data_IF_157476996920
#
_entry.id   IF_157476996920
#
_cell.length_a   1.000
_cell.length_b   1.000
_cell.length_c   1.000
_cell.angle_alpha   90.00
_cell.angle_beta   90.00
_cell.angle_gamma   90.00
#
_symmetry.space_group_name_H-M   'P 1'
#
loop_
_entity.id
_entity.type
_entity.pdbx_description
1 polymer ?
#
# COMPACT_ATOMS: atom_id res chain seq x y z
N UNK A 1 -28.47 12.49 -23.34
CA UNK A 1 -27.30 12.11 -24.13
C UNK A 1 -26.02 12.72 -23.93
N UNK A 2 -26.05 14.11 -23.53
CA UNK A 2 -24.66 14.80 -22.98
C UNK A 2 -24.32 14.69 -21.53
N UNK A 3 -25.55 14.68 -20.89
CA UNK A 3 -25.17 14.40 -19.33
C UNK A 3 -24.98 13.25 -18.64
N UNK A 4 -25.16 11.71 -19.60
CA UNK A 4 -24.66 10.43 -19.49
C UNK A 4 -23.40 10.32 -20.12
N UNK A 5 -22.51 11.09 -21.34
CA UNK A 5 -21.34 11.35 -21.69
C UNK A 5 -20.63 11.76 -20.34
N UNK A 6 -21.29 13.33 -19.73
CA UNK A 6 -20.63 13.70 -18.87
C UNK A 6 -20.28 13.00 -17.46
N UNK A 7 -21.41 12.01 -17.30
CA UNK A 7 -21.10 11.53 -15.85
C UNK A 7 -19.67 10.34 -16.24
N UNK A 8 -19.96 9.50 -17.36
CA UNK A 8 -19.21 8.43 -17.53
C UNK A 8 -17.47 8.97 -17.65
N UNK A 9 -17.38 10.17 -17.80
CA UNK A 9 -15.90 10.97 -18.06
C UNK A 9 -15.53 11.10 -16.39
N UNK A 10 -16.38 12.12 -15.85
CA UNK A 10 -16.35 12.01 -14.37
C UNK A 10 -15.92 10.58 -13.79
N UNK A 11 -16.69 9.55 -14.07
CA UNK A 11 -16.49 8.41 -13.67
C UNK A 11 -15.00 7.70 -13.85
N UNK A 12 -14.63 8.16 -15.10
CA UNK A 12 -13.39 7.48 -15.70
C UNK A 12 -12.20 8.33 -15.17
N UNK A 13 -12.32 9.93 -14.94
CA UNK A 13 -11.47 10.79 -14.15
C UNK A 13 -11.14 10.48 -13.01
N UNK A 14 -12.09 10.17 -12.34
CA UNK A 14 -11.88 9.32 -10.48
C UNK A 14 -11.24 8.10 -10.28
N UNK A 15 -11.92 7.11 -11.51
CA UNK A 15 -10.99 5.74 -11.39
C UNK A 15 -9.30 6.08 -11.89
N UNK A 16 -9.49 6.84 -12.63
CA UNK A 16 -7.63 7.00 -12.79
C UNK A 16 -7.14 8.11 -11.86
N UNK A 17 -7.44 9.36 -11.19
CA UNK A 17 -6.87 9.85 -10.44
C UNK A 17 -6.53 8.86 -9.06
N UNK A 18 -7.20 7.50 -8.88
CA UNK A 18 -7.24 6.43 -7.84
C UNK A 18 -6.30 5.55 -8.48
N UNK A 19 -5.80 5.47 -9.82
CA UNK A 19 -4.35 4.70 -10.07
C UNK A 19 -3.47 5.47 -9.85
N UNK A 20 -3.48 6.70 -10.06
CA UNK A 20 -1.52 7.67 -10.04
C UNK A 20 -1.62 8.03 -8.38
N UNK A 21 -2.48 8.03 -7.41
CA UNK A 21 -2.90 7.97 -5.95
C UNK A 21 -1.84 6.74 -5.69
N UNK A 22 -2.77 4.98 -6.21
CA UNK A 22 -1.66 4.16 -5.79
C UNK A 22 -0.41 3.85 -6.36
N UNK A 23 -0.12 4.29 -7.65
CA UNK A 23 1.29 4.19 -7.72
C UNK A 23 2.07 5.24 -7.08
N UNK A 24 1.44 6.57 -6.32
CA UNK A 24 2.54 7.01 -5.55
C UNK A 24 2.72 6.74 -4.72
N UNK A 25 1.95 5.80 -3.71
CA UNK A 25 2.44 5.05 -2.96
C UNK A 25 3.07 3.69 -2.89
N UNK A 26 2.96 2.74 -3.97
CA UNK A 26 3.98 1.75 -4.48
C UNK A 26 5.24 2.03 -5.14
N UNK A 27 6.50 1.95 -4.54
CA UNK A 27 7.69 2.48 -4.76
C UNK A 27 8.19 1.66 -6.25
N UNK A 28 7.62 0.53 -6.48
CA UNK A 28 7.85 0.19 -7.55
C UNK A 28 6.55 0.30 -9.11
N UNK A 29 6.07 1.00 -8.58
CA UNK A 29 4.96 1.51 -10.07
C UNK A 29 5.57 2.86 -10.18
N UNK A 30 6.15 3.93 -8.91
CA UNK A 30 6.54 5.32 -9.54
C UNK A 30 6.93 5.79 -10.35
N UNK A 31 7.70 5.27 -10.67
CA UNK A 31 8.29 5.49 -12.46
C UNK A 31 8.38 4.78 -13.50
N UNK A 32 7.37 4.03 -13.27
CA UNK A 32 7.17 3.13 -15.11
C UNK A 32 5.46 2.98 -15.14
N UNK A 33 5.74 2.59 -16.82
CA UNK A 33 4.21 2.71 -17.28
C UNK A 33 3.94 2.07 -17.14
N UNK A 34 3.38 1.46 -15.67
CA UNK A 34 2.80 0.06 -16.00
C UNK A 34 1.19 0.46 -16.51
N UNK A 35 0.90 -1.31 -16.26
CA UNK A 35 -0.65 -0.92 -17.03
C UNK A 35 -1.45 -1.31 -15.77
N UNK A 36 -2.16 -0.91 -15.89
CA UNK A 36 -3.62 -1.38 -14.43
C UNK A 36 -3.52 -2.24 -14.00
N UNK A 37 -3.51 -3.37 -15.02
CA UNK A 37 -3.47 -4.92 -14.17
C UNK A 37 -2.25 -4.80 -13.26
N UNK A 38 -1.02 -4.38 -14.10
CA UNK A 38 0.63 -4.51 -13.01
C UNK A 38 0.16 -3.99 -12.09
N UNK A 39 -0.05 -2.83 -11.96
CA UNK A 39 -0.46 -1.40 -11.03
C UNK A 39 -1.45 -2.66 -9.98
N UNK A 40 -2.15 -3.02 -10.15
CA UNK A 40 -3.15 -3.70 -9.13
C UNK A 40 -2.43 -5.13 -8.48
N UNK A 41 -1.57 -5.49 -9.37
CA UNK A 41 -1.07 -6.59 -8.99
C UNK A 41 0.70 -6.42 -7.97
N UNK A 42 0.99 -5.55 -8.35
CA UNK A 42 2.10 -4.71 -7.91
C UNK A 42 1.53 -3.95 -6.40
N UNK A 43 0.25 -4.01 -5.87
CA UNK A 43 -0.27 -3.17 -5.03
C UNK A 43 -0.56 -4.50 -3.75
N UNK A 44 -1.01 -5.55 -4.51
CA UNK A 44 -1.16 -6.97 -3.62
C UNK A 44 -0.01 -7.44 -3.24
N UNK A 45 1.16 -7.62 -3.98
CA UNK A 45 2.44 -8.05 -3.21
C UNK A 45 3.26 -7.38 -2.27
N UNK A 46 2.94 -5.75 -2.41
CA UNK A 46 3.22 -4.42 -2.15
C UNK A 46 2.66 -5.09 -0.17
N UNK A 47 1.39 -5.25 -0.74
CA UNK A 47 0.45 -5.36 1.17
C UNK A 47 1.22 -6.45 1.87
N UNK A 48 1.40 -7.55 0.99
CA UNK A 48 1.33 -8.82 1.59
C UNK A 48 3.07 -8.78 2.11
N UNK A 49 4.17 -7.77 1.90
CA UNK A 49 5.49 -7.65 2.09
C UNK A 49 5.51 -7.08 2.92
N UNK A 50 4.14 -5.68 3.27
CA UNK A 50 4.40 -4.96 4.62
C UNK A 50 3.97 -5.57 5.64
N UNK A 51 3.03 -6.48 5.66
CA UNK A 51 2.33 -7.58 6.53
C UNK A 51 3.41 -8.39 7.22
N UNK A 52 4.20 -9.48 5.94
CA UNK A 52 5.55 -10.01 6.94
C UNK A 52 6.06 -9.11 7.65
N UNK A 53 7.00 -7.80 7.12
CA UNK A 53 7.88 -7.53 7.79
C UNK A 53 7.29 -6.72 9.02
N UNK A 54 5.94 -6.36 8.88
CA UNK A 54 5.53 -6.09 10.39
C UNK A 54 5.74 -7.34 11.55
N UNK A 55 5.09 -8.13 10.66
CA UNK A 55 5.05 -9.77 11.66
C UNK A 55 6.85 -9.66 12.47
N UNK A 56 7.25 -9.17 11.27
CA UNK A 56 9.10 -9.59 11.46
C UNK A 56 9.64 -8.83 13.12
N UNK A 57 9.03 -7.81 12.41
CA UNK A 57 9.06 -6.56 14.13
C UNK A 57 8.77 -6.53 14.65
N UNK A 58 7.05 -7.12 14.80
CA UNK A 58 6.30 -7.51 16.46
C UNK A 58 6.99 -8.72 16.99
N UNK A 59 7.39 -9.49 16.45
CA UNK A 59 8.42 -10.63 16.85
C UNK A 59 9.59 -10.19 17.42
N UNK A 60 10.51 -9.76 16.79
CA UNK A 60 11.41 -8.91 17.18
C UNK A 60 11.39 -7.89 18.59
N UNK A 61 10.60 -7.15 18.15
CA UNK A 61 9.98 -6.28 19.60
C UNK A 61 9.84 -7.01 20.40
N UNK A 62 8.79 -8.23 20.44
CA UNK A 62 8.50 -9.28 21.62
C UNK A 62 9.90 -9.72 21.85
N UNK A 63 10.83 -10.25 21.16
CA UNK A 63 11.89 -10.70 22.12
C UNK A 63 12.97 -9.91 22.82
N UNK A 64 12.96 -8.38 21.89
CA UNK A 64 13.61 -7.36 22.88
C UNK A 64 13.19 -7.44 24.32
N UNK A 65 11.70 -7.24 24.01
CA UNK A 65 10.96 -6.93 25.56
C UNK A 65 11.10 -8.03 26.52
N UNK A 66 11.06 -9.51 25.98
CA UNK A 66 11.88 -9.99 26.88
C UNK A 66 12.80 -10.89 27.59
N UNK A 67 13.91 -9.81 26.42
CA UNK A 67 15.63 -10.47 26.84
C UNK A 67 15.71 -9.03 27.73
N UNK A 68 15.05 -7.89 27.71
CA UNK A 68 14.79 -6.88 29.10
C UNK A 68 13.99 -7.09 29.95
N UNK A 69 14.41 -7.52 30.77
CA UNK A 69 13.46 -7.75 32.23
C UNK A 69 13.41 -6.67 32.86
N UNK A 70 12.02 -6.10 32.83
CA UNK A 70 11.81 -4.86 33.17
C UNK A 70 13.01 -3.97 34.65
N UNK A 71 13.79 -3.27 34.26
CA UNK A 71 14.81 -2.60 35.26
C UNK A 71 13.74 -2.28 36.39
N UNK A 72 13.74 -3.30 37.56
CA UNK A 72 13.48 -2.94 38.60
C UNK A 72 13.37 -1.76 39.31
N UNK A 73 12.23 -1.09 39.27
CA UNK A 73 11.99 0.15 40.03
C UNK A 73 12.14 0.04 41.40
N UNK A 74 13.40 0.42 41.96
CA UNK A 74 13.47 -0.12 43.27
C UNK A 74 13.27 1.27 44.16
#
# INVERSE_FOLDING_TARGET
RVAHIVSEQKRREKINSGFEELKSVIPECAQNTDSKASILRKAVDRILELEEELRKYAEAYRQQRVEKPEEREE
#
